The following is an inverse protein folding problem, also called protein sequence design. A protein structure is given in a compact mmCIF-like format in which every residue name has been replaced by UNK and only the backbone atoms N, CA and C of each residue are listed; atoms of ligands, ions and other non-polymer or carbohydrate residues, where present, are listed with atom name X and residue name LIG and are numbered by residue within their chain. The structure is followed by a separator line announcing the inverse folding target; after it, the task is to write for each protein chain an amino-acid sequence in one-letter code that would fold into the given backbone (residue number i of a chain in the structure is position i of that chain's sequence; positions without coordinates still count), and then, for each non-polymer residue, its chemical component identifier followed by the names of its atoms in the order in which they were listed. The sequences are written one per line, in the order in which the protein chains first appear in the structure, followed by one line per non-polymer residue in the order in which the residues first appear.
data_IF_889151691666
#
_entry.id   IF_889151691666
#
_cell.length_a   1.000
_cell.length_b   1.000
_cell.length_c   1.000
_cell.angle_alpha   90.00
_cell.angle_beta   90.00
_cell.angle_gamma   90.00
#
_symmetry.space_group_name_H-M   'P 1'
#
loop_
_entity.id
_entity.type
_entity.pdbx_description
1 polymer ?
#
# COMPACT_ATOMS: atom_id res chain seq x y z
N UNK A 1 -14.39 25.95 24.23
CA UNK A 1 -15.72 24.70 24.40
C UNK A 1 -15.75 24.00 22.58
N UNK A 2 -15.58 22.96 22.51
CA UNK A 2 -15.74 22.35 21.36
C UNK A 2 -17.07 22.50 20.67
N UNK A 3 -17.15 23.05 19.64
CA UNK A 3 -18.27 22.94 18.77
C UNK A 3 -18.33 21.72 18.13
N UNK A 4 -19.02 20.74 18.72
CA UNK A 4 -18.79 19.08 18.83
C UNK A 4 -20.26 19.25 17.94
N UNK A 5 -20.25 18.84 16.60
CA UNK A 5 -21.66 19.66 15.69
C UNK A 5 -21.84 18.43 15.31
N UNK A 6 -23.17 17.50 15.98
CA UNK A 6 -23.58 16.25 15.93
C UNK A 6 -24.70 16.39 14.78
N UNK A 7 -23.79 16.18 13.93
CA UNK A 7 -24.41 16.45 12.52
C UNK A 7 -25.76 15.27 12.35
N UNK A 8 -25.80 14.55 13.26
CA UNK A 8 -27.27 14.03 13.03
C UNK A 8 -28.26 14.67 13.38
N UNK A 9 -28.28 15.84 14.07
CA UNK A 9 -29.33 16.89 14.73
C UNK A 9 -29.17 17.56 13.65
N UNK A 10 -28.38 17.94 13.00
CA UNK A 10 -28.39 19.16 11.48
C UNK A 10 -29.14 18.35 10.61
N UNK A 11 -29.10 16.94 10.62
CA UNK A 11 -29.29 16.41 9.44
C UNK A 11 -30.76 15.94 9.22
N UNK A 12 -31.27 15.66 10.60
CA UNK A 12 -32.94 15.68 11.03
C UNK A 12 -33.80 16.78 10.48
N UNK A 13 -33.09 17.86 10.51
CA UNK A 13 -33.70 18.94 9.90
C UNK A 13 -33.54 19.49 8.27
N UNK A 14 -33.33 18.00 7.39
CA UNK A 14 -34.13 18.39 6.66
C UNK A 14 -33.67 19.50 5.27
N UNK A 15 -32.63 19.99 5.51
CA UNK A 15 -31.99 20.58 4.04
C UNK A 15 -30.92 20.30 2.98
N UNK A 16 -30.76 18.67 3.36
CA UNK A 16 -29.51 17.90 2.59
C UNK A 16 -30.53 16.67 1.76
N UNK A 17 -30.62 16.68 0.84
CA UNK A 17 -30.91 14.96 0.23
C UNK A 17 -30.34 14.34 0.54
N UNK A 18 -31.22 13.28 1.10
CA UNK A 18 -30.94 11.77 2.09
C UNK A 18 -30.18 11.13 1.10
N UNK A 19 -30.34 11.19 -0.42
CA UNK A 19 -29.92 9.62 -1.12
C UNK A 19 -27.99 10.30 -0.94
N UNK A 20 -27.45 11.49 -1.38
CA UNK A 20 -26.51 11.90 -1.89
C UNK A 20 -25.45 11.55 -0.80
N UNK A 21 -25.15 11.56 0.49
CA UNK A 21 -24.25 11.47 1.61
C UNK A 21 -23.92 10.34 1.76
N UNK A 22 -25.70 9.44 2.06
CA UNK A 22 -25.31 7.79 2.18
C UNK A 22 -24.35 7.65 1.19
N UNK A 23 -24.61 7.65 -0.14
CA UNK A 23 -24.05 6.99 -0.99
C UNK A 23 -22.06 7.40 -1.42
N UNK A 24 -22.14 8.70 -0.57
CA UNK A 24 -20.63 9.18 -0.42
C UNK A 24 -20.43 7.97 0.71
N UNK A 25 -20.62 7.92 1.81
CA UNK A 25 -20.11 7.14 3.40
C UNK A 25 -20.44 5.56 2.57
N UNK A 26 -21.52 4.91 1.81
CA UNK A 26 -21.17 3.89 1.43
C UNK A 26 -20.02 3.66 0.11
N UNK A 27 -19.80 4.52 -0.76
CA UNK A 27 -18.34 4.51 -1.36
C UNK A 27 -17.27 4.37 -0.91
N UNK A 28 -17.39 5.56 -0.16
CA UNK A 28 -15.88 5.29 1.39
C UNK A 28 -15.65 4.02 1.70
N UNK A 29 -16.52 3.38 2.41
CA UNK A 29 -16.65 2.09 3.11
C UNK A 29 -16.25 0.86 1.83
N UNK A 30 -16.88 1.04 0.55
CA UNK A 30 -16.37 0.26 -0.23
C UNK A 30 -14.97 0.67 -0.60
N UNK A 31 -14.42 1.79 -0.69
CA UNK A 31 -13.11 2.00 -0.95
C UNK A 31 -11.94 1.28 0.28
N UNK A 32 -12.52 1.36 1.50
CA UNK A 32 -11.59 1.03 2.38
C UNK A 32 -11.52 -0.37 2.84
N UNK A 33 -12.57 -1.22 2.59
CA UNK A 33 -12.69 -2.38 2.01
C UNK A 33 -11.97 -3.29 0.64
N UNK A 34 -11.91 -2.60 -0.68
CA UNK A 34 -11.12 -2.31 -1.23
C UNK A 34 -9.23 -2.30 -0.77
N UNK A 35 -8.81 -1.33 -0.39
CA UNK A 35 -7.63 -1.50 0.26
C UNK A 35 -7.06 -1.94 1.07
N UNK A 36 -8.52 -2.69 2.60
CA UNK A 36 -7.93 -3.58 2.92
C UNK A 36 -7.67 -4.68 2.52
N UNK A 37 -8.82 -5.41 1.55
CA UNK A 37 -8.72 -6.53 1.08
C UNK A 37 -7.08 -6.86 -0.29
N UNK A 38 -6.66 -5.47 -0.48
CA UNK A 38 -5.25 -5.10 -1.57
C UNK A 38 -4.25 -5.56 -0.28
N UNK A 39 -4.47 -5.10 0.63
CA UNK A 39 -3.18 -5.06 2.13
C UNK A 39 -3.04 -6.49 2.61
N UNK A 40 -4.32 -7.21 2.36
CA UNK A 40 -4.26 -9.12 3.40
C UNK A 40 -3.90 -9.51 2.16
N UNK A 41 -4.42 -9.64 0.90
CA UNK A 41 -3.69 -10.30 -0.39
C UNK A 41 -2.27 -9.75 -0.65
N UNK A 42 -1.88 -8.73 -0.26
CA UNK A 42 -0.19 -8.62 -0.57
C UNK A 42 0.67 -9.34 0.78
N UNK A 43 0.31 -9.38 2.03
CA UNK A 43 0.69 -10.13 2.79
C UNK A 43 0.67 -11.18 2.75
N UNK A 44 -0.07 -11.71 1.88
CA UNK A 44 -0.27 -13.36 1.78
C UNK A 44 0.93 -13.92 0.71
N UNK A 45 1.01 -12.95 -0.25
CA UNK A 45 1.76 -12.89 -1.20
C UNK A 45 3.37 -12.84 -0.28
N UNK A 46 3.59 -11.53 0.00
CA UNK A 46 4.81 -11.53 0.48
C UNK A 46 5.04 -12.86 1.65
N UNK A 47 4.39 -13.17 2.67
CA UNK A 47 4.68 -14.46 3.65
C UNK A 47 5.09 -15.40 2.78
N UNK A 48 4.25 -15.91 1.75
CA UNK A 48 4.51 -17.00 0.34
C UNK A 48 5.79 -17.08 -0.11
N UNK A 49 6.05 -15.62 -0.26
CA UNK A 49 7.42 -14.98 -0.75
C UNK A 49 8.84 -15.63 0.41
N UNK A 50 8.50 -15.18 1.48
CA UNK A 50 9.47 -15.74 2.47
C UNK A 50 9.93 -17.30 2.49
N UNK A 51 8.37 -17.68 2.63
CA UNK A 51 8.71 -19.49 2.89
C UNK A 51 9.32 -19.49 1.70
N UNK A 52 9.16 -19.50 0.32
CA UNK A 52 9.41 -19.84 -0.79
C UNK A 52 11.67 -19.26 -0.55
N UNK A 53 11.65 -18.37 -0.30
CA UNK A 53 13.14 -18.11 -0.03
C UNK A 53 14.06 -18.97 1.33
N UNK A 54 13.13 -19.00 2.29
CA UNK A 54 13.60 -19.92 2.90
C UNK A 54 13.97 -21.81 2.53
N UNK A 55 13.34 -22.00 1.48
CA UNK A 55 13.05 -23.24 0.85
C UNK A 55 14.39 -23.71 -0.03
N UNK A 56 14.13 -22.25 -0.79
CA UNK A 56 15.95 -22.07 -1.94
C UNK A 56 17.04 -22.23 -0.76
N UNK A 57 16.63 -21.39 0.66
CA UNK A 57 18.50 -21.55 1.26
C UNK A 57 18.26 -22.99 1.66
N UNK A 58 17.49 -23.36 2.23
CA UNK A 58 17.59 -25.08 3.06
C UNK A 58 17.91 -26.15 1.60
N UNK A 59 17.11 -26.11 0.49
CA UNK A 59 17.18 -27.12 -0.72
C UNK A 59 18.76 -26.29 -1.35
N UNK A 60 19.17 -25.54 -1.59
CA UNK A 60 20.23 -25.13 -2.60
C UNK A 60 21.54 -24.95 -1.63
N UNK A 61 21.71 -24.49 -0.47
CA UNK A 61 22.42 -24.46 0.77
C UNK A 61 23.53 -23.32 -0.44
N UNK A 62 23.06 -22.21 -0.06
CA UNK A 62 24.00 -21.12 -0.88
C UNK A 62 25.52 -21.06 -0.39
N UNK A 63 26.46 -21.35 -1.15
CA UNK A 63 27.96 -21.26 -0.78
C UNK A 63 28.73 -19.95 -0.31
N UNK A 64 28.26 -19.00 -1.12
CA UNK A 64 28.69 -17.81 -1.00
C UNK A 64 28.08 -16.88 -0.08
N UNK A 65 29.21 -16.16 0.78
CA UNK A 65 28.47 -15.05 1.68
C UNK A 65 27.56 -14.55 1.20
N UNK A 66 27.58 -13.79 -0.07
CA UNK A 66 27.48 -12.71 -0.70
C UNK A 66 25.69 -12.92 -1.12
N UNK A 67 25.14 -14.53 -1.27
CA UNK A 67 24.26 -14.81 -1.40
C UNK A 67 23.05 -15.03 -0.19
N UNK A 68 23.75 -15.57 0.97
CA UNK A 68 23.43 -15.29 1.94
C UNK A 68 23.00 -13.68 2.75
N UNK A 69 23.69 -12.77 2.63
CA UNK A 69 23.71 -11.65 2.62
C UNK A 69 22.53 -11.22 1.95
N UNK A 70 22.09 -10.95 0.93
CA UNK A 70 21.47 -11.28 -0.57
C UNK A 70 19.99 -11.93 0.16
N UNK A 71 20.00 -12.78 0.87
CA UNK A 71 18.76 -13.67 0.73
C UNK A 71 18.04 -12.85 2.46
N UNK A 72 19.18 -12.16 3.56
CA UNK A 72 18.93 -11.79 4.65
C UNK A 72 18.17 -10.26 4.32
N UNK A 73 19.09 -9.79 3.52
CA UNK A 73 18.39 -8.36 3.02
C UNK A 73 16.86 -8.50 2.27
N UNK A 74 16.89 -9.34 1.97
CA UNK A 74 15.41 -9.39 0.94
C UNK A 74 14.52 -9.90 2.29
N UNK A 75 14.55 -10.95 2.95
CA UNK A 75 13.91 -10.79 4.15
C UNK A 75 13.20 -9.76 5.07
N UNK A 76 14.64 -9.42 5.06
CA UNK A 76 14.35 -7.97 6.21
C UNK A 76 13.59 -6.76 5.31
N UNK A 77 13.38 -6.64 4.44
CA UNK A 77 13.20 -5.81 3.45
C UNK A 77 11.82 -6.27 3.58
N UNK A 78 11.12 -7.77 3.14
CA UNK A 78 9.61 -7.70 3.31
C UNK A 78 9.03 -7.59 4.84
N UNK A 79 10.08 -8.26 5.94
CA UNK A 79 9.40 -7.50 7.10
C UNK A 79 9.09 -6.60 7.64
N UNK A 80 9.75 -5.44 7.19
CA UNK A 80 9.44 -4.14 7.18
C UNK A 80 8.45 -3.63 6.76
N UNK A 81 8.96 -4.13 5.52
CA UNK A 81 6.98 -3.67 4.20
C UNK A 81 6.07 -4.06 5.07
N UNK A 82 6.22 -5.22 5.68
CA UNK A 82 4.62 -6.01 6.65
C UNK A 82 4.27 -5.19 7.49
N UNK A 83 5.13 -5.17 8.43
CA UNK A 83 5.11 -4.11 9.62
C UNK A 83 4.47 -2.59 8.87
N UNK A 84 4.84 -1.91 8.33
CA UNK A 84 4.58 -0.55 7.69
C UNK A 84 3.20 -1.04 7.09
N UNK A 85 2.89 -1.94 6.81
CA UNK A 85 1.16 -1.94 5.46
C UNK A 85 0.62 -2.58 6.75
N UNK A 86 0.68 -3.20 7.95
CA UNK A 86 -0.01 -3.89 8.97
C UNK A 86 -0.49 -2.54 9.90
N UNK A 87 0.05 -1.14 9.87
CA UNK A 87 0.02 -0.10 10.30
C UNK A 87 -1.45 0.52 9.80
N UNK A 88 -1.74 0.06 7.99
CA UNK A 88 -2.71 1.10 7.78
C UNK A 88 -4.54 -0.07 8.47
N UNK A 89 -4.25 -1.17 8.90
CA UNK A 89 -5.26 -2.03 9.56
C UNK A 89 -6.08 -1.16 10.40
N UNK A 90 -5.27 -0.72 11.43
CA UNK A 90 -6.14 0.35 12.64
C UNK A 90 -6.78 1.37 11.66
N UNK A 91 -6.28 2.14 11.20
CA UNK A 91 -6.90 3.34 10.30
C UNK A 91 -7.93 3.21 9.18
N UNK A 92 -7.84 1.79 9.06
CA UNK A 92 -9.13 1.51 8.06
C UNK A 92 -10.35 0.50 8.74
N UNK A 93 -9.95 0.54 10.39
CA UNK A 93 -11.40 -0.12 11.01
C UNK A 93 -12.04 1.26 11.07
N UNK A 94 -13.07 0.65 11.18
CA UNK A 94 -15.06 1.70 11.20
C UNK A 94 -14.52 1.93 12.89
N UNK A 95 -14.34 3.47 13.28
CA UNK A 95 -14.61 3.75 14.29
C UNK A 95 -16.29 3.59 14.60
N UNK A 96 -16.79 2.97 15.33
CA UNK A 96 -18.44 3.59 15.82
C UNK A 96 -19.00 4.40 15.80
N UNK A 97 -17.97 5.83 15.36
CA UNK A 97 -18.59 7.25 15.27
C UNK A 97 -19.52 7.44 14.06
N UNK A 98 -20.00 6.87 13.25
CA UNK A 98 -20.00 7.00 11.86
C UNK A 98 -21.48 8.40 12.06
N UNK A 99 -21.10 9.16 12.79
CA UNK A 99 -21.66 10.56 13.44
C UNK A 99 -21.18 11.66 13.29
N UNK A 100 -19.94 12.03 13.29
CA UNK A 100 -19.42 13.32 13.23
C UNK A 100 -18.66 13.04 11.99
N UNK A 101 -18.96 14.04 10.77
CA UNK A 101 -18.66 14.23 9.43
C UNK A 101 -16.78 14.84 9.67
N UNK A 102 -16.88 15.74 10.53
CA UNK A 102 -15.27 16.26 10.50
C UNK A 102 -14.55 15.03 10.92
N UNK A 103 -14.61 14.21 11.91
CA UNK A 103 -13.93 12.78 12.45
C UNK A 103 -13.70 11.82 11.12
N UNK A 104 -14.53 11.97 10.10
CA UNK A 104 -14.94 11.12 8.85
C UNK A 104 -13.86 11.51 7.94
N UNK A 105 -13.86 12.90 7.70
CA UNK A 105 -12.96 13.67 6.60
C UNK A 105 -11.88 13.78 7.70
N UNK A 106 -11.64 14.35 7.99
CA UNK A 106 -10.13 13.42 8.80
C UNK A 106 -9.40 11.99 9.13
N UNK A 107 -10.42 11.33 9.03
CA UNK A 107 -10.04 9.64 8.82
C UNK A 107 -9.30 9.32 7.00
N UNK A 108 -10.01 10.31 6.52
CA UNK A 108 -10.09 10.06 4.90
C UNK A 108 -8.84 10.78 4.86
N UNK A 109 -8.13 11.82 5.39
CA UNK A 109 -6.92 12.54 4.62
C UNK A 109 -5.68 11.99 5.63
N UNK A 110 -5.84 11.65 6.83
CA UNK A 110 -4.98 10.07 7.18
C UNK A 110 -4.67 9.10 6.68
N UNK A 111 -5.76 8.43 6.12
CA UNK A 111 -5.99 7.27 5.11
C UNK A 111 -5.12 7.71 3.96
N UNK A 112 -5.09 8.91 3.19
CA UNK A 112 -4.30 9.33 2.11
C UNK A 112 -2.96 9.22 2.43
N UNK A 113 -2.52 10.26 3.56
CA UNK A 113 -1.61 10.66 3.91
C UNK A 113 -0.61 9.73 4.42
N UNK A 114 -1.10 8.39 4.92
CA UNK A 114 -0.21 7.17 4.99
C UNK A 114 -0.09 6.51 3.66
N UNK A 115 -1.02 6.78 3.21
CA UNK A 115 -0.93 5.56 1.70
C UNK A 115 -0.06 6.47 0.73
N UNK A 116 0.01 7.56 0.92
CA UNK A 116 1.38 8.54 0.20
C UNK A 116 2.39 8.16 0.73
N UNK A 117 2.47 7.68 2.18
CA UNK A 117 4.04 7.53 2.90
C UNK A 117 4.20 6.36 2.67
N UNK A 118 3.21 5.42 2.34
CA UNK A 118 3.79 3.61 2.19
C UNK A 118 3.92 3.52 0.78
N UNK A 119 3.36 4.18 -0.09
CA UNK A 119 3.32 4.44 -1.69
C UNK A 119 4.48 4.40 -2.32
N UNK A 120 5.62 6.08 -2.12
CA UNK A 120 6.68 6.42 -1.86
C UNK A 120 7.65 5.99 -1.38
N UNK A 121 7.30 5.95 0.33
CA UNK A 121 9.01 6.20 0.59
C UNK A 121 9.19 4.62 1.28
N UNK A 122 7.59 3.84 1.75
CA UNK A 122 8.24 2.31 2.15
C UNK A 122 8.62 1.70 0.67
N UNK A 123 7.70 1.78 0.38
CA UNK A 123 7.54 0.65 -1.65
C UNK A 123 8.68 0.88 -2.02
N UNK A 124 9.21 2.28 -2.41
CA UNK A 124 10.70 2.90 -2.65
C UNK A 124 11.79 2.09 -2.04
N UNK A 125 11.89 1.92 -0.45
CA UNK A 125 12.77 1.77 -0.12
C UNK A 125 12.92 -0.20 0.06
N UNK A 126 11.65 -0.21 0.17
CA UNK A 126 11.20 -2.31 -0.15
C UNK A 126 12.34 -2.67 -1.78
N UNK A 127 11.80 -1.91 -2.21
CA UNK A 127 12.07 -1.98 -3.71
C UNK A 127 13.55 -1.81 -3.91
N UNK A 128 13.94 -1.50 -3.60
CA UNK A 128 15.54 -1.36 -3.49
C UNK A 128 16.57 -1.70 -3.15
N UNK A 129 16.07 -2.44 -1.46
CA UNK A 129 16.71 -3.41 -1.28
C UNK A 129 16.60 -4.72 -1.59
N UNK A 130 14.95 -5.22 -2.15
CA UNK A 130 14.56 -6.15 -3.00
C UNK A 130 15.78 -6.61 -4.24
N UNK A 131 15.83 -5.12 -5.30
CA UNK A 131 17.04 -5.11 -6.18
C UNK A 131 18.21 -5.84 -6.19
N UNK A 132 18.41 -4.91 -4.54
CA UNK A 132 20.03 -5.49 -4.22
C UNK A 132 20.12 -6.66 -4.00
N UNK A 133 19.42 -7.47 -2.53
CA UNK A 133 19.39 -8.18 -2.44
C UNK A 133 19.32 -9.72 -3.78
N UNK A 134 18.47 -9.42 -4.79
CA UNK A 134 17.66 -10.39 -6.04
C UNK A 134 19.54 -9.83 -6.69
N UNK A 135 20.27 -8.77 -6.55
CA UNK A 135 21.21 -9.01 -7.64
C UNK A 135 22.90 -9.54 -6.81
N UNK A 136 22.67 -9.60 -5.39
CA UNK A 136 23.76 -10.26 -5.15
C UNK A 136 23.20 -11.97 -4.74
N UNK A 137 21.77 -12.35 -4.68
CA UNK A 137 21.56 -13.50 -5.26
C UNK A 137 22.26 -14.33 -6.74
N UNK A 138 21.91 -13.12 -7.51
CA UNK A 138 22.14 -13.69 -8.88
C UNK A 138 23.78 -14.06 -8.79
N UNK A 139 24.22 -13.06 -8.04
CA UNK A 139 26.06 -13.35 -8.49
C UNK A 139 26.54 -15.17 -8.42
N UNK A 140 25.70 -15.79 -7.55
CA UNK A 140 26.23 -17.19 -6.98
C UNK A 140 25.78 -18.47 -8.80
N UNK A 141 24.27 -18.05 -8.81
CA UNK A 141 23.61 -18.80 -10.03
C UNK A 141 23.97 -18.50 -11.33
N UNK A 142 23.77 -17.00 -11.49
CA UNK A 142 24.25 -16.88 -12.91
C UNK A 142 25.80 -16.82 -13.49
N UNK A 143 26.22 -16.85 -12.09
CA UNK A 143 28.06 -16.54 -12.51
C UNK A 143 28.43 -18.41 -12.74
N UNK A 144 27.46 -19.34 -12.67
CA UNK A 144 27.39 -20.52 -13.00
C UNK A 144 27.16 -20.55 -14.56
N UNK A 145 26.99 -19.93 -14.97
CA UNK A 145 26.16 -20.07 -16.50
C UNK A 145 27.60 -19.26 -17.59
N UNK A 146 27.17 -19.43 -18.94
CA UNK A 146 28.31 -18.36 -19.64
C UNK A 146 27.53 -17.13 -19.58
N UNK A 147 28.98 -16.45 -19.85
CA UNK A 147 28.84 -14.99 -20.03
C UNK A 147 27.70 -13.76 -20.72
N UNK A 148 26.78 -14.65 -21.68
CA UNK A 148 26.02 -14.28 -22.72
C UNK A 148 24.43 -14.60 -21.76
N UNK A 149 24.60 -15.98 -20.97
CA UNK A 149 23.55 -16.40 -20.20
C UNK A 149 23.50 -15.21 -18.89
N UNK A 150 24.83 -14.69 -18.40
CA UNK A 150 24.75 -13.93 -17.47
C UNK A 150 23.99 -12.49 -17.63
N UNK A 151 24.46 -12.26 -18.59
CA UNK A 151 24.26 -10.86 -19.15
C UNK A 151 22.53 -10.26 -19.59
N UNK A 152 22.08 -11.97 -20.14
CA UNK A 152 20.10 -11.78 -20.50
C UNK A 152 19.68 -12.00 -19.51
N UNK A 153 20.33 -12.72 -18.47
CA UNK A 153 19.47 -12.81 -17.41
C UNK A 153 19.45 -11.48 -16.59
N UNK A 154 20.39 -10.91 -16.23
CA UNK A 154 20.68 -9.64 -15.51
C UNK A 154 19.62 -8.77 -15.97
N UNK A 155 20.08 -8.56 -17.60
CA UNK A 155 19.01 -7.59 -18.57
C UNK A 155 17.62 -7.46 -18.22
N UNK A 156 17.43 -8.65 -18.45
CA UNK A 156 15.87 -8.90 -18.34
C UNK A 156 15.33 -8.75 -17.27
N UNK A 157 15.88 -8.92 -15.79
CA UNK A 157 15.72 -8.88 -14.71
C UNK A 157 15.40 -7.22 -14.74
N UNK A 158 16.64 -7.03 -14.72
CA UNK A 158 16.64 -5.16 -14.74
C UNK A 158 15.60 -4.47 -15.59
N UNK A 159 14.90 -4.65 -16.82
CA UNK A 159 14.24 -4.65 -17.38
C UNK A 159 12.92 -4.70 -17.07
N UNK A 160 12.43 -5.80 -16.26
CA UNK A 160 11.59 -6.18 -15.53
C UNK A 160 11.31 -5.00 -14.44
N UNK A 161 12.56 -4.76 -13.85
CA UNK A 161 12.10 -3.93 -12.37
C UNK A 161 11.87 -2.87 -12.83
N UNK A 162 12.76 -2.33 -14.03
CA UNK A 162 12.41 -0.78 -14.65
C UNK A 162 11.13 -0.79 -14.93
N UNK A 163 10.48 -1.65 -15.59
CA UNK A 163 9.18 -1.58 -16.26
C UNK A 163 8.10 -1.33 -15.03
N UNK A 164 8.02 -2.27 -14.04
CA UNK A 164 7.44 -1.89 -12.92
C UNK A 164 7.23 -1.08 -12.54
N UNK A 165 8.89 -0.32 -11.65
CA UNK A 165 8.70 0.79 -11.20
C UNK A 165 7.95 1.65 -11.84
N UNK A 166 8.33 1.98 -13.35
CA UNK A 166 7.99 3.26 -14.42
C UNK A 166 6.71 3.72 -14.33
N UNK A 167 6.29 1.77 -14.95
CA UNK A 167 4.38 1.90 -15.28
C UNK A 167 3.67 1.58 -14.82
N UNK A 168 4.27 0.23 -14.05
CA UNK A 168 3.08 -0.20 -13.01
C UNK A 168 2.70 0.37 -11.72
N UNK A 169 4.07 1.15 -11.11
CA UNK A 169 3.78 1.45 -9.91
C UNK A 169 2.91 3.12 -9.95
N UNK A 170 3.29 3.83 -10.67
CA UNK A 170 3.03 4.74 -11.35
C UNK A 170 1.43 5.17 -11.29
N UNK A 171 0.95 4.46 -12.30
CA UNK A 171 -0.50 4.72 -12.31
C UNK A 171 -1.41 3.87 -11.56
N UNK A 172 -0.62 2.99 -10.97
CA UNK A 172 -1.25 2.38 -9.99
C UNK A 172 -1.57 3.33 -8.40
N UNK A 173 -0.59 4.29 -7.90
CA UNK A 173 -0.76 5.34 -7.36
C UNK A 173 -1.69 6.35 -7.61
N UNK A 174 -1.44 7.10 -9.04
CA UNK A 174 -2.45 7.68 -9.56
C UNK A 174 -3.83 7.27 -9.00
N UNK A 175 -3.98 6.38 -9.69
CA UNK A 175 -5.86 5.84 -9.44
C UNK A 175 -6.27 5.64 -8.21
N UNK A 176 -5.40 5.35 -7.48
CA UNK A 176 -5.36 5.12 -5.57
C UNK A 176 -5.87 6.69 -5.38
N UNK A 177 -4.72 7.61 -5.89
CA UNK A 177 -4.98 8.52 -4.93
C UNK A 177 -6.36 9.38 -5.97
N UNK A 178 -6.45 9.15 -7.18
CA UNK A 178 -7.71 10.35 -7.75
C UNK A 178 -9.10 9.40 -6.78
N UNK A 179 -9.09 8.36 -6.34
CA UNK A 179 -10.52 7.56 -5.51
C UNK A 179 -10.91 8.22 -4.13
N UNK A 180 -9.52 8.59 -3.58
CA UNK A 180 -9.36 9.35 -2.55
C UNK A 180 -9.61 10.28 -2.63
N UNK A 181 -9.10 11.27 -3.24
CA UNK A 181 -9.30 12.62 -3.60
C UNK A 181 -10.66 12.95 -4.26
N UNK A 182 -11.29 12.28 -5.13
CA UNK A 182 -12.58 12.19 -4.98
C UNK A 182 -14.00 12.19 -3.95
N UNK A 183 -13.19 11.32 -3.04
CA UNK A 183 -14.49 11.38 -1.92
C UNK A 183 -14.03 12.10 -0.89
N UNK A 184 -12.95 12.70 -0.81
CA UNK A 184 -12.79 14.05 0.41
C UNK A 184 -13.15 15.01 -0.34
N UNK A 185 -13.33 15.25 -1.70
CA UNK A 185 -13.97 17.11 -2.61
C UNK A 185 -15.31 16.42 -2.08
N UNK A 186 -16.26 15.45 -2.27
CA UNK A 186 -17.48 15.29 -1.96
C UNK A 186 -17.85 15.57 -0.65
N UNK A 187 -17.39 14.96 0.36
CA UNK A 187 -17.25 15.43 2.34
C UNK A 187 -17.05 16.58 1.93
N UNK A 188 -16.19 17.49 1.51
CA UNK A 188 -15.78 18.72 1.88
C UNK A 188 -16.97 19.67 1.58
N UNK A 189 -17.20 19.35 0.03
CA UNK A 189 -18.32 20.34 -0.83
C UNK A 189 -19.53 20.01 0.03
N UNK A 190 -20.25 18.92 0.81
CA UNK A 190 -20.97 18.88 2.17
C UNK A 190 -21.17 19.34 2.52
N UNK A 191 -19.75 18.84 3.28
CA UNK A 191 -19.88 19.99 4.93
C UNK A 191 -20.04 21.58 4.80
N UNK A 192 -19.18 22.47 3.58
CA UNK A 192 -19.47 23.61 3.42
C UNK A 192 -20.95 24.26 3.00
N UNK A 193 -21.67 23.51 2.37
CA UNK A 193 -23.51 23.78 2.17
C UNK A 193 -23.73 23.57 3.67
N UNK A 194 -23.63 22.79 4.91
CA UNK A 194 -24.00 22.46 5.77
C UNK A 194 -23.75 23.91 6.50
N UNK A 195 -22.13 24.46 6.31
CA UNK A 195 -22.12 25.68 7.19
C UNK A 195 -22.62 26.83 6.55
N UNK A 196 -22.80 27.08 5.88
CA UNK A 196 -24.07 28.11 5.07
C UNK A 196 -25.26 28.51 5.11
#
# INVERSE_FOLDING_TARGET
MSDNIDFKQLWSSGKATVPDVSEIFAKADQLNRKIRNKIWRGNIILSLTIIFMIFIWWHYHPQLITTKIGLTLVILAIISFLISTNQMFPLLARTDEETDSQHFLEQMIRIKQKQEFLNKTMLTGYFIFLSIGLFLYMIEYAGRGSLIFQLSAYGITFAWIAFNWFYIRTKTIEKQQNAINDIINRLEAVNKQLLD
#
